data_IF_286764076911
#
_entry.id   IF_286764076911
#
_cell.length_a   1.000
_cell.length_b   1.000
_cell.length_c   1.000
_cell.angle_alpha   90.00
_cell.angle_beta   90.00
_cell.angle_gamma   90.00
#
_symmetry.space_group_name_H-M   'P 1'
#
loop_
_entity.id
_entity.type
_entity.pdbx_description
1 polymer ?
#
# COMPACT_ATOMS: atom_id res chain seq x y z
N UNK A 1 -10.74 21.84 7.00
CA UNK A 1 -10.61 20.41 6.93
C UNK A 1 -8.75 21.16 7.46
N UNK A 2 -8.33 21.26 8.54
CA UNK A 2 -7.40 22.00 9.19
C UNK A 2 -5.92 20.77 8.64
N UNK A 3 -5.03 21.69 8.07
CA UNK A 3 -3.41 20.95 7.76
C UNK A 3 -2.58 21.60 8.99
N UNK A 4 -1.45 20.68 8.71
CA UNK A 4 0.27 21.49 9.16
C UNK A 4 0.29 22.53 8.04
N UNK A 5 -0.44 22.86 7.16
CA UNK A 5 -0.06 23.82 6.09
C UNK A 5 -0.71 24.99 5.81
N UNK A 6 -2.01 24.97 6.72
CA UNK A 6 -3.09 25.68 6.57
C UNK A 6 -4.72 24.89 6.16
N UNK A 7 -5.62 25.68 6.34
CA UNK A 7 -6.61 24.73 5.83
C UNK A 7 -6.95 24.53 4.28
N UNK A 8 -7.23 23.17 4.01
CA UNK A 8 -6.67 22.66 2.55
C UNK A 8 -7.44 23.19 1.10
N UNK A 9 -8.36 23.84 1.67
CA UNK A 9 -9.28 24.97 1.13
C UNK A 9 -8.47 26.09 0.22
N UNK A 10 -7.32 26.51 0.83
CA UNK A 10 -6.23 27.74 0.58
C UNK A 10 -5.10 27.18 0.76
N UNK A 11 -4.62 25.88 0.28
CA UNK A 11 -3.66 25.85 -0.06
C UNK A 11 -3.27 25.51 -1.95
N UNK A 12 -2.19 26.13 -2.18
CA UNK A 12 -2.19 26.04 -3.73
C UNK A 12 -1.10 24.59 -4.00
N UNK A 13 -1.88 23.40 -4.41
CA UNK A 13 -1.40 22.33 -4.54
C UNK A 13 -0.28 21.97 -5.87
N UNK A 14 -0.35 23.19 -6.53
CA UNK A 14 0.61 23.10 -7.69
C UNK A 14 1.56 23.78 -7.53
N UNK A 15 1.98 24.18 -6.09
CA UNK A 15 3.23 24.87 -5.46
C UNK A 15 4.20 23.88 -5.63
N UNK A 16 5.42 23.76 -5.92
CA UNK A 16 5.88 23.05 -5.94
C UNK A 16 6.84 23.04 -4.52
N UNK A 17 7.25 24.07 -3.64
CA UNK A 17 7.71 24.26 -2.66
C UNK A 17 7.13 23.43 -1.47
N UNK A 18 5.55 23.76 -1.47
CA UNK A 18 4.27 23.47 -1.15
C UNK A 18 4.55 21.40 -0.59
N UNK A 19 4.46 21.79 -2.08
CA UNK A 19 4.19 19.91 -2.29
C UNK A 19 5.92 19.25 -1.96
N UNK A 20 6.48 19.50 -1.83
CA UNK A 20 7.67 19.09 -1.17
C UNK A 20 8.08 19.37 -0.09
N UNK A 21 7.06 20.14 0.87
CA UNK A 21 7.02 20.69 2.55
C UNK A 21 5.66 18.96 2.84
N UNK A 22 4.84 18.81 1.93
CA UNK A 22 4.02 17.60 2.21
C UNK A 22 4.30 16.36 1.99
N UNK A 23 5.19 16.00 0.99
CA UNK A 23 6.10 14.70 0.88
C UNK A 23 7.09 14.72 1.61
N UNK A 24 7.94 15.65 2.37
CA UNK A 24 8.75 15.24 3.25
C UNK A 24 8.29 15.59 4.85
N UNK A 25 7.01 15.99 5.30
CA UNK A 25 6.92 15.64 6.54
C UNK A 25 6.37 13.90 6.66
N UNK A 26 6.51 13.54 5.64
CA UNK A 26 6.10 12.06 6.01
C UNK A 26 7.23 10.92 6.14
N UNK A 27 7.12 9.84 6.04
CA UNK A 27 8.48 8.92 6.51
C UNK A 27 9.12 8.80 5.14
N UNK A 28 10.46 8.66 4.70
CA UNK A 28 11.54 8.52 3.67
C UNK A 28 11.02 7.35 3.13
N UNK A 29 10.46 6.32 3.70
CA UNK A 29 10.03 4.53 2.73
C UNK A 29 8.70 5.07 2.12
N UNK A 30 7.93 5.86 2.69
CA UNK A 30 6.55 6.04 2.00
C UNK A 30 6.65 6.36 0.67
N UNK A 31 7.57 7.59 0.86
CA UNK A 31 8.20 8.44 -0.51
C UNK A 31 8.72 7.42 -1.65
N UNK A 32 9.31 7.11 -1.00
CA UNK A 32 10.13 5.73 -1.88
C UNK A 32 9.00 4.96 -2.52
N UNK A 33 8.06 4.15 -1.48
CA UNK A 33 7.38 2.99 -1.64
C UNK A 33 6.08 3.78 -3.00
N UNK A 34 5.88 4.94 -2.82
CA UNK A 34 5.14 5.34 -4.38
C UNK A 34 5.78 5.53 -5.54
N UNK A 35 7.04 5.63 -5.52
CA UNK A 35 8.03 5.12 -7.00
C UNK A 35 7.82 3.62 -7.16
N UNK A 36 7.85 3.14 -6.17
CA UNK A 36 7.92 1.50 -6.17
C UNK A 36 6.27 0.99 -6.84
N UNK A 37 5.39 1.80 -6.13
CA UNK A 37 3.86 1.73 -6.66
C UNK A 37 3.52 2.27 -8.32
N UNK A 38 4.19 2.91 -8.55
CA UNK A 38 3.98 3.39 -9.86
C UNK A 38 4.84 2.87 -10.63
N UNK A 39 5.95 2.15 -10.43
CA UNK A 39 6.55 1.03 -11.62
C UNK A 39 5.86 -0.34 -11.82
N UNK A 40 5.59 -0.47 -10.60
CA UNK A 40 4.50 -2.07 -10.55
C UNK A 40 3.25 -1.85 -11.12
N UNK A 41 2.46 -0.48 -10.86
CA UNK A 41 1.53 0.00 -11.57
C UNK A 41 1.84 -0.49 -13.55
N UNK A 42 3.07 -0.30 -13.79
CA UNK A 42 3.01 -0.35 -15.57
C UNK A 42 3.20 -1.64 -15.94
N UNK A 43 3.33 -2.99 -14.81
CA UNK A 43 2.87 -4.52 -15.16
C UNK A 43 1.13 -4.58 -15.08
N UNK A 44 0.92 -3.56 -13.66
CA UNK A 44 -0.43 -4.04 -14.13
C UNK A 44 -1.13 -3.41 -14.93
N UNK A 45 -1.28 -2.23 -15.58
CA UNK A 45 -1.29 -2.01 -16.83
C UNK A 45 -1.46 -3.07 -18.32
N UNK A 46 -1.26 -4.11 -18.02
CA UNK A 46 -1.06 -4.81 -18.59
C UNK A 46 -2.03 -6.32 -18.26
N UNK A 47 -2.39 -6.28 -17.32
CA UNK A 47 -3.53 -6.91 -16.99
C UNK A 47 -4.61 -7.36 -18.10
N UNK A 48 -5.23 -6.56 -18.73
CA UNK A 48 -6.67 -6.41 -19.94
C UNK A 48 -6.07 -7.11 -20.58
N UNK A 49 -4.95 -7.53 -20.79
CA UNK A 49 -3.90 -8.84 -21.78
C UNK A 49 -4.47 -10.06 -21.59
N UNK A 50 -4.57 -10.47 -20.36
CA UNK A 50 -4.68 -11.53 -19.73
C UNK A 50 -6.31 -11.87 -19.32
N UNK A 51 -6.81 -10.70 -18.87
CA UNK A 51 -8.07 -10.69 -18.66
C UNK A 51 -9.04 -9.38 -19.22
N UNK A 52 -9.73 -9.93 -20.15
CA UNK A 52 -10.16 -8.88 -20.67
C UNK A 52 -11.31 -7.97 -20.24
N UNK A 53 -11.99 -8.54 -19.43
CA UNK A 53 -13.06 -7.65 -18.23
C UNK A 53 -12.36 -6.98 -17.29
N UNK A 54 -11.39 -6.67 -16.82
CA UNK A 54 -10.45 -6.77 -15.88
C UNK A 54 -10.62 -4.94 -15.69
N UNK A 55 -10.97 -4.50 -14.08
CA UNK A 55 -11.34 -2.92 -14.31
C UNK A 55 -10.53 -2.58 -13.01
N UNK A 56 -9.53 -1.80 -13.09
CA UNK A 56 -8.98 -0.88 -12.35
C UNK A 56 -9.99 0.01 -11.69
N UNK A 57 -10.15 0.01 -10.65
CA UNK A 57 -10.85 0.69 -9.86
C UNK A 57 -9.75 2.02 -9.19
N UNK A 58 -10.27 3.38 -9.17
CA UNK A 58 -9.39 4.25 -9.03
C UNK A 58 -10.12 4.85 -7.62
N UNK A 59 -9.61 4.10 -6.73
CA UNK A 59 -9.77 4.36 -5.28
C UNK A 59 -8.45 4.38 -4.56
N UNK A 60 -8.39 5.29 -3.42
CA UNK A 60 -7.93 5.47 -2.06
C UNK A 60 -8.29 4.81 -0.85
N UNK A 61 -7.75 3.51 -0.57
CA UNK A 61 -8.69 2.70 0.53
C UNK A 61 -7.74 2.89 1.89
N UNK A 62 -8.61 3.28 2.64
CA UNK A 62 -8.13 3.30 3.98
C UNK A 62 -8.54 2.87 5.31
N UNK A 63 -8.05 1.54 5.48
CA UNK A 63 -8.81 0.85 6.88
C UNK A 63 -7.56 1.32 8.02
N UNK A 64 -9.15 1.63 8.95
CA UNK A 64 -8.72 2.24 10.44
C UNK A 64 -9.86 1.61 11.51
N UNK A 65 -8.56 1.49 12.71
CA UNK A 65 -9.50 0.57 14.02
C UNK A 65 -10.05 1.68 14.61
N UNK A 66 -11.54 1.17 14.83
CA UNK A 66 -12.19 2.35 15.53
C UNK A 66 -12.63 1.93 17.10
N UNK A 67 -12.68 2.65 18.20
CA UNK A 67 -13.12 2.88 19.69
C UNK A 67 -12.76 1.41 20.28
N UNK A 68 -13.65 0.71 20.18
CA UNK A 68 -13.28 -0.37 21.00
C UNK A 68 -13.16 -1.47 19.74
N UNK A 69 -12.67 -2.52 19.98
CA UNK A 69 -12.01 -4.10 19.87
C UNK A 69 -13.41 -4.65 18.87
N UNK A 70 -13.91 -4.48 19.74
CA UNK A 70 -15.31 -5.52 19.44
C UNK A 70 -15.82 -4.67 17.85
N UNK A 71 -16.15 -2.86 18.28
CA UNK A 71 -16.74 -2.63 16.79
C UNK A 71 -16.10 -3.24 15.60
N UNK A 72 -16.91 -3.12 14.45
CA UNK A 72 -16.29 -2.97 13.23
C UNK A 72 -15.08 -2.12 12.78
N UNK A 73 -14.03 -2.27 12.03
CA UNK A 73 -13.24 -1.46 11.64
C UNK A 73 -13.83 -0.20 10.46
N UNK A 74 -12.83 0.46 10.07
CA UNK A 74 -13.80 1.50 9.20
C UNK A 74 -12.72 1.17 8.16
N UNK A 75 -13.70 1.71 6.93
CA UNK A 75 -12.87 1.32 5.42
C UNK A 75 -13.35 2.60 4.70
N UNK A 76 -12.30 4.04 4.97
CA UNK A 76 -12.74 4.71 4.00
C UNK A 76 -11.86 4.70 2.70
N UNK A 77 -13.16 4.94 1.89
CA UNK A 77 -12.93 4.56 0.53
C UNK A 77 -12.83 6.12 -0.42
N UNK A 78 -11.89 6.66 -1.29
CA UNK A 78 -12.04 8.18 -1.68
C UNK A 78 -11.89 7.04 -2.98
N UNK A 79 -13.32 7.68 -3.68
CA UNK A 79 -13.00 7.20 -5.00
C UNK A 79 -13.00 8.40 -6.05
N UNK A 80 -12.55 8.44 -6.70
CA UNK A 80 -11.78 9.23 -7.93
C UNK A 80 -12.35 9.08 -9.24
N UNK A 81 -13.20 7.93 -9.57
CA UNK A 81 -13.71 7.81 -10.55
C UNK A 81 -15.19 7.01 -9.83
N UNK A 82 -16.15 6.85 -10.34
CA UNK A 82 -17.21 5.47 -10.66
C UNK A 82 -17.50 4.67 -11.69
N UNK A 83 -16.48 4.18 -11.44
CA UNK A 83 -16.40 2.94 -12.70
C UNK A 83 -16.84 1.50 -12.39
N UNK A 84 -17.75 0.97 -13.41
CA UNK A 84 -18.55 -0.17 -12.58
C UNK A 84 -17.79 -1.45 -11.71
N UNK A 85 -18.36 -1.72 -10.91
CA UNK A 85 -17.95 -2.66 -9.96
C UNK A 85 -16.74 -2.00 -8.32
N UNK A 86 -17.48 -0.56 -8.71
CA UNK A 86 -16.94 0.41 -7.49
C UNK A 86 -18.10 -0.42 -6.26
N UNK A 87 -18.97 -0.23 -6.53
CA UNK A 87 -20.59 -0.66 -5.85
C UNK A 87 -20.36 -2.27 -5.14
N UNK A 88 -19.76 -2.84 -6.26
CA UNK A 88 -19.37 -4.60 -5.68
C UNK A 88 -18.12 -4.41 -4.84
N UNK A 89 -17.10 -3.87 -5.20
CA UNK A 89 -16.43 -3.52 -4.15
C UNK A 89 -16.63 -2.73 -2.66
N UNK A 90 -17.62 -1.91 -2.26
CA UNK A 90 -18.10 -1.54 -1.60
C UNK A 90 -18.55 -2.50 -0.47
N UNK A 91 -20.05 -3.01 -1.43
CA UNK A 91 -20.49 -4.07 -0.66
C UNK A 91 -19.97 -5.31 0.30
N UNK A 92 -18.48 -5.40 -0.41
CA UNK A 92 -17.77 -6.52 0.07
C UNK A 92 -16.96 -6.08 0.99
N UNK A 93 -16.32 -4.76 1.27
CA UNK A 93 -16.14 -4.27 2.27
C UNK A 93 -17.18 -4.26 3.47
N UNK A 94 -18.70 -3.84 3.41
CA UNK A 94 -19.60 -3.74 4.38
C UNK A 94 -19.57 -4.87 4.95
N UNK A 95 -19.19 -6.51 4.61
CA UNK A 95 -19.37 -7.70 5.45
C UNK A 95 -18.57 -7.46 6.55
N UNK A 96 -17.10 -6.54 6.60
CA UNK A 96 -16.37 -6.30 7.99
C UNK A 96 -16.37 -5.56 8.41
N UNK A 97 -17.03 -4.49 7.33
CA UNK A 97 -16.54 -2.74 7.73
C UNK A 97 -17.58 -1.75 7.95
N UNK A 98 -17.34 -0.90 8.44
CA UNK A 98 -17.95 0.10 8.33
C UNK A 98 -17.72 1.18 7.26
N UNK A 99 -18.49 1.23 6.02
CA UNK A 99 -17.68 1.36 4.93
C UNK A 99 -18.57 2.92 4.58
N UNK A 100 -16.96 3.95 4.75
CA UNK A 100 -17.23 5.48 4.21
C UNK A 100 -16.97 5.98 2.76
N UNK A 101 -18.03 6.14 1.70
CA UNK A 101 -17.34 6.64 0.52
C UNK A 101 -17.01 7.90 0.45
N UNK A 102 -16.13 8.75 0.51
CA UNK A 102 -15.29 10.28 0.18
C UNK A 102 -15.27 10.31 -0.91
N UNK A 103 -15.45 11.47 -1.30
CA UNK A 103 -14.92 12.17 -2.89
C UNK A 103 -14.10 13.82 -2.08
N UNK A 104 -13.36 14.68 -3.32
CA UNK A 104 -13.05 15.08 -3.20
C UNK A 104 -13.26 16.60 -4.20
N UNK A 105 -13.68 17.71 -3.47
CA UNK A 105 -13.88 19.03 -4.21
C UNK A 105 -13.07 20.47 -4.12
N UNK A 106 -12.75 20.81 -5.29
CA UNK A 106 -11.76 21.61 -5.09
C UNK A 106 -12.48 23.10 -4.20
N UNK A 107 -11.59 23.24 -3.47
CA UNK A 107 -12.51 24.68 -2.75
C UNK A 107 -13.75 24.22 -1.73
N UNK A 108 -13.83 22.59 -1.65
CA UNK A 108 -14.61 22.44 -0.39
C UNK A 108 -13.82 21.38 0.36
N UNK A 109 -12.85 20.67 -0.01
CA UNK A 109 -12.23 19.53 0.47
C UNK A 109 -12.70 18.01 0.11
N UNK A 110 -12.52 17.28 1.50
CA UNK A 110 -12.92 16.16 1.70
C UNK A 110 -14.33 16.32 2.03
N UNK A 111 -15.20 15.43 1.80
CA UNK A 111 -16.84 14.99 2.19
C UNK A 111 -17.06 13.41 1.94
N UNK A 112 -17.78 13.23 2.58
CA UNK A 112 -18.14 11.57 2.14
C UNK A 112 -19.74 11.24 2.83
N UNK A 113 -20.37 10.02 2.95
CA UNK A 113 -21.23 9.54 3.30
C UNK A 113 -21.24 8.20 3.45
N UNK A 114 -21.66 7.21 4.58
CA UNK A 114 -21.53 6.12 4.60
C UNK A 114 -22.69 5.56 3.94
N UNK A 115 -21.79 4.04 3.67
CA UNK A 115 -22.72 2.76 2.56
C UNK A 115 -23.32 2.02 3.18
N UNK A 116 -24.08 1.59 2.53
CA UNK A 116 -25.58 0.56 2.79
C UNK A 116 -25.36 -0.29 1.26
N UNK A 117 -25.63 -1.37 1.45
CA UNK A 117 -25.69 -2.62 -0.08
C UNK A 117 -24.64 -2.00 -0.67
N UNK A 118 -23.70 -1.57 -0.87
CA UNK A 118 -22.74 -0.76 -1.49
C UNK A 118 -23.61 0.84 -2.68
N UNK A 119 -24.07 1.26 -2.05
CA UNK A 119 -24.95 2.79 -2.34
C UNK A 119 -24.84 3.63 -1.27
N UNK A 120 -24.67 4.66 -1.30
CA UNK A 120 -24.78 5.91 -0.17
C UNK A 120 -26.21 5.75 0.32
N UNK A 121 -25.70 6.06 1.58
CA UNK A 121 -26.48 5.97 2.60
C UNK A 121 -26.80 7.35 3.71
N UNK A 122 -27.74 8.03 3.57
CA UNK A 122 -27.56 9.00 4.46
C UNK A 122 -26.73 10.27 4.03
N UNK A 123 -26.72 11.83 5.04
CA UNK A 123 -26.23 12.51 4.75
C UNK A 123 -25.12 12.90 4.15
N UNK A 124 -24.46 14.12 3.39
CA UNK A 124 -23.41 14.29 2.70
C UNK A 124 -22.76 15.17 3.95
N UNK A 125 -21.74 14.76 4.34
CA UNK A 125 -20.73 15.80 5.79
C UNK A 125 -19.47 15.82 5.30
N UNK A 126 -18.73 17.20 5.64
CA UNK A 126 -17.24 16.95 5.99
C UNK A 126 -16.74 15.62 6.39
N UNK A 127 -15.77 15.59 5.90
CA UNK A 127 -14.76 14.54 6.20
C UNK A 127 -14.62 14.43 7.92
N UNK A 128 -14.34 15.09 9.01
CA UNK A 128 -14.17 15.46 10.12
C UNK A 128 -15.41 15.00 11.13
N UNK A 129 -16.53 15.91 10.26
CA UNK A 129 -17.70 15.28 11.20
C UNK A 129 -18.27 13.65 10.70
N UNK A 130 -17.99 12.95 9.62
CA UNK A 130 -18.45 11.80 9.02
C UNK A 130 -17.54 11.01 9.78
N UNK A 131 -16.09 11.38 10.82
CA UNK A 131 -15.51 10.38 10.94
C UNK A 131 -15.28 10.64 12.56
N UNK A 132 -15.38 11.99 13.30
CA UNK A 132 -15.09 11.95 14.67
C UNK A 132 -16.19 11.22 15.26
N UNK A 133 -17.62 10.86 14.98
CA UNK A 133 -18.49 10.03 15.93
C UNK A 133 -18.07 8.37 16.05
N UNK A 134 -16.75 7.91 15.07
CA UNK A 134 -15.90 7.22 15.27
C UNK A 134 -14.88 6.79 15.66
N UNK A 135 -14.29 7.80 15.93
CA UNK A 135 -12.77 8.00 16.13
C UNK A 135 -12.45 7.17 17.83
N UNK A 136 -11.25 7.02 17.45
CA UNK A 136 -10.95 5.53 18.34
C UNK A 136 -9.85 6.45 19.44
N UNK A 137 -9.85 7.86 18.95
CA UNK A 137 -8.62 8.23 19.83
C UNK A 137 -9.04 9.82 19.83
N UNK A 138 -8.78 10.61 20.76
CA UNK A 138 -9.26 12.43 20.92
C UNK A 138 -8.12 12.66 19.54
N UNK A 139 -8.80 13.66 18.95
CA UNK A 139 -7.83 14.01 17.50
C UNK A 139 -6.18 14.80 17.88
N UNK A 140 -5.56 13.93 17.02
CA UNK A 140 -3.93 14.69 17.43
C UNK A 140 -3.13 14.45 15.88
N UNK A 141 -3.21 15.80 15.95
CA UNK A 141 -2.69 16.61 14.34
C UNK A 141 -1.45 15.82 13.99
N UNK A 142 -1.34 15.58 12.48
CA UNK A 142 -0.28 14.88 11.83
C UNK A 142 1.40 14.98 12.23
N UNK A 143 1.81 14.13 12.39
CA UNK A 143 3.03 14.46 13.33
C UNK A 143 3.81 13.00 13.00
N UNK A 144 5.36 13.01 12.37
CA UNK A 144 5.90 12.10 11.74
C UNK A 144 7.32 12.07 12.87
N UNK A 145 8.07 11.44 13.43
CA UNK A 145 9.22 11.89 14.08
C UNK A 145 10.31 11.90 12.89
N UNK A 146 11.22 12.68 13.09
CA UNK A 146 12.41 13.36 12.52
C UNK A 146 13.27 11.69 12.30
N UNK A 147 13.63 11.11 13.57
CA UNK A 147 14.06 9.81 13.34
C UNK A 147 13.65 8.66 12.30
N UNK A 148 12.71 9.17 11.76
CA UNK A 148 12.32 8.00 10.28
C UNK A 148 11.90 8.72 9.22
N UNK A 149 12.55 10.10 9.51
CA UNK A 149 12.35 11.29 8.45
C UNK A 149 13.91 10.83 7.53
N UNK A 150 14.41 11.00 5.81
CA UNK A 150 15.72 11.03 5.67
C UNK A 150 14.77 12.24 4.36
N UNK A 151 15.70 13.45 4.71
CA UNK A 151 14.94 14.44 3.84
C UNK A 151 15.89 14.29 2.20
N UNK A 152 17.06 13.70 2.42
CA UNK A 152 17.86 13.50 1.03
C UNK A 152 17.52 12.66 0.21
N UNK A 153 17.13 11.42 0.73
CA UNK A 153 16.16 9.97 0.14
C UNK A 153 14.97 10.70 -0.10
N UNK A 154 14.47 11.67 0.60
CA UNK A 154 13.32 12.27 0.07
C UNK A 154 13.03 13.22 -1.01
N UNK A 155 13.95 13.91 -1.09
CA UNK A 155 13.89 15.07 -2.46
C UNK A 155 14.99 14.19 -3.64
N UNK A 156 15.95 13.43 -3.44
CA UNK A 156 15.77 12.45 -4.59
C UNK A 156 14.54 11.54 -5.04
N UNK A 157 13.55 11.28 -4.44
CA UNK A 157 12.39 9.92 -4.78
C UNK A 157 12.07 11.54 -5.39
N UNK A 158 11.50 12.77 -4.57
CA UNK A 158 10.65 13.64 -5.04
C UNK A 158 10.64 14.76 -6.71
N UNK A 159 12.31 14.95 -6.88
CA UNK A 159 12.62 15.33 -7.55
C UNK A 159 13.35 14.53 -8.35
N UNK A 160 13.80 13.23 -8.31
CA UNK A 160 14.16 12.51 -9.54
C UNK A 160 13.04 11.69 -10.28
N UNK A 161 11.89 11.60 -9.18
CA UNK A 161 10.97 10.87 -10.07
C UNK A 161 9.36 11.39 -10.34
N UNK A 162 8.79 11.88 -9.16
CA UNK A 162 7.65 12.40 -8.90
C UNK A 162 6.86 13.53 -9.29
N UNK A 163 7.69 14.28 -9.28
CA UNK A 163 7.28 15.87 -9.67
C UNK A 163 7.62 15.51 -11.39
N UNK A 164 8.11 14.71 -11.69
CA UNK A 164 8.30 14.93 -13.29
C UNK A 164 7.27 13.49 -13.83
N UNK A 165 6.88 13.06 -13.12
CA UNK A 165 6.18 11.25 -13.67
C UNK A 165 4.89 11.67 -13.44
N UNK A 166 4.67 12.52 -12.33
CA UNK A 166 2.82 13.12 -12.46
C UNK A 166 2.62 14.54 -12.87
N UNK A 167 4.06 15.25 -13.30
CA UNK A 167 3.90 16.60 -13.53
C UNK A 167 2.63 17.16 -12.95
N UNK A 168 1.58 17.60 -14.52
CA UNK A 168 0.53 18.50 -13.69
C UNK A 168 -0.82 17.51 -12.85
N UNK A 169 -0.53 16.15 -12.71
CA UNK A 169 -1.49 15.71 -11.79
C UNK A 169 -0.81 15.41 -10.59
N UNK A 170 0.18 16.26 -10.07
CA UNK A 170 0.79 15.61 -9.17
C UNK A 170 0.24 15.79 -7.48
N UNK A 171 -0.83 17.15 -7.72
CA UNK A 171 -1.84 16.96 -6.51
C UNK A 171 -2.91 16.07 -6.29
N UNK A 172 -3.40 15.56 -8.07
CA UNK A 172 -4.65 14.23 -7.69
C UNK A 172 -3.84 13.31 -7.44
N UNK A 173 -2.46 12.87 -7.68
CA UNK A 173 -2.06 11.19 -7.88
C UNK A 173 -1.08 11.44 -6.71
N UNK A 174 -1.04 12.36 -5.90
CA UNK A 174 0.44 12.29 -4.71
C UNK A 174 -0.50 12.96 -3.31
N UNK A 175 -0.47 14.21 -4.03
CA UNK A 175 -0.50 14.95 -2.37
C UNK A 175 -2.00 15.07 -1.82
N UNK A 176 -3.03 14.91 -2.74
CA UNK A 176 -4.11 14.91 -1.67
C UNK A 176 -4.68 13.53 -1.48
N UNK A 177 -3.92 12.17 -1.99
CA UNK A 177 -4.27 10.78 -1.65
C UNK A 177 -3.35 11.50 0.12
N UNK A 178 -2.24 11.60 -0.08
CA UNK A 178 -1.72 11.86 1.27
C UNK A 178 -1.81 13.03 2.75
N UNK A 179 -2.19 14.14 1.96
CA UNK A 179 -3.62 14.52 2.85
C UNK A 179 -4.99 14.67 3.18
N UNK A 180 -5.35 13.58 2.41
CA UNK A 180 -6.77 12.66 2.86
C UNK A 180 -5.73 11.63 3.98
N UNK A 181 -5.23 10.60 4.16
CA UNK A 181 -4.74 9.08 4.81
C UNK A 181 -3.94 10.59 6.36
N UNK A 182 -2.90 11.42 6.15
CA UNK A 182 -2.39 11.74 7.02
C UNK A 182 -3.11 13.04 7.61
N UNK A 183 -3.53 13.45 7.16
CA UNK A 183 -4.75 14.89 7.99
C UNK A 183 -6.26 14.56 7.66
N UNK A 184 -6.65 13.74 6.90
CA UNK A 184 -8.70 13.25 6.70
C UNK A 184 -8.59 12.36 7.82
N UNK A 185 -7.69 10.96 7.76
CA UNK A 185 -8.23 9.99 8.59
C UNK A 185 -7.04 9.98 9.62
N UNK A 186 -5.93 9.82 9.55
CA UNK A 186 -4.96 9.36 10.35
C UNK A 186 -4.92 10.34 12.15
N UNK A 187 -5.88 11.40 12.13
CA UNK A 187 -5.32 11.94 13.73
C UNK A 187 -6.59 11.37 14.03
N UNK A 188 -7.48 10.80 13.78
CA UNK A 188 -8.69 10.16 14.47
C UNK A 188 -8.65 8.53 15.10
N UNK A 189 -7.17 8.19 14.77
CA UNK A 189 -7.34 6.72 14.95
C UNK A 189 -5.86 6.33 15.27
N UNK A 190 -5.76 5.06 15.86
CA UNK A 190 -4.71 4.76 16.52
C UNK A 190 -4.01 3.91 15.15
N UNK A 191 -4.21 3.39 14.59
CA UNK A 191 -3.57 2.63 13.54
C UNK A 191 -4.41 3.12 12.15
N UNK A 192 -3.76 2.80 10.94
CA UNK A 192 -4.77 3.09 9.74
C UNK A 192 -3.70 2.31 9.04
N UNK A 193 -4.21 2.33 7.52
CA UNK A 193 -3.46 0.81 6.78
C UNK A 193 -4.09 1.76 5.41
N UNK A 194 -3.41 2.02 4.42
CA UNK A 194 -3.54 2.10 3.00
C UNK A 194 -3.72 0.95 2.39
N UNK A 195 -4.44 0.62 1.83
CA UNK A 195 -4.27 -0.41 0.32
C UNK A 195 -4.11 -0.06 -0.60
N UNK A 196 -3.12 -0.54 -1.25
CA UNK A 196 -2.43 -0.38 -2.87
C UNK A 196 -3.42 -0.56 -3.89
N UNK A 197 -3.42 -1.09 -4.27
CA UNK A 197 -4.67 -1.46 -5.65
C UNK A 197 -5.77 -2.22 -5.98
N UNK A 198 -7.34 -2.35 -5.79
CA UNK A 198 -8.17 -2.91 -5.72
C UNK A 198 -8.67 -2.95 -7.99
N UNK A 199 -8.17 -4.37 -8.45
CA UNK A 199 -9.11 -4.66 -9.44
C UNK A 199 -10.59 -5.27 -9.12
N UNK A 200 -11.52 -5.61 -10.05
CA UNK A 200 -12.33 -6.32 -10.40
C UNK A 200 -11.76 -7.24 -11.52
N UNK A 201 -11.50 -8.36 -10.67
CA UNK A 201 -10.92 -9.89 -12.00
C UNK A 201 -11.94 -10.94 -11.59
N UNK A 202 -12.61 -11.00 -13.15
CA UNK A 202 -13.72 -12.24 -12.85
C UNK A 202 -14.99 -11.94 -12.02
N UNK A 203 -15.64 -10.91 -12.05
CA UNK A 203 -16.53 -10.22 -11.23
C UNK A 203 -16.21 -9.94 -9.97
N UNK A 204 -14.94 -10.31 -9.24
CA UNK A 204 -14.79 -10.40 -7.73
C UNK A 204 -13.58 -9.38 -7.16
N UNK A 205 -13.42 -8.31 -6.50
CA UNK A 205 -12.71 -7.70 -6.02
C UNK A 205 -11.16 -8.60 -5.56
N UNK A 206 -10.21 -7.49 -6.07
CA UNK A 206 -8.77 -7.89 -5.78
C UNK A 206 -7.86 -7.20 -5.33
N UNK A 207 -7.22 -6.98 -3.98
CA UNK A 207 -6.29 -6.39 -3.92
C UNK A 207 -4.77 -6.94 -4.17
N UNK A 208 -4.15 -5.55 -4.84
CA UNK A 208 -2.58 -6.05 -5.14
C UNK A 208 -1.89 -5.26 -4.45
N UNK A 209 -1.31 -5.74 -3.36
CA UNK A 209 -0.15 -5.14 -2.88
C UNK A 209 0.73 -5.90 -2.98
N UNK A 210 1.98 -3.98 -2.96
CA UNK A 210 3.30 -4.25 -3.60
C UNK A 210 4.35 -3.66 -2.32
N UNK A 211 5.18 -4.45 -2.06
CA UNK A 211 6.21 -4.06 -1.22
C UNK A 211 7.44 -4.09 -1.49
N UNK A 212 8.46 -2.96 -1.40
CA UNK A 212 10.04 -3.28 -2.02
C UNK A 212 11.07 -4.09 -0.42
N UNK A 213 11.37 -4.99 -0.70
CA UNK A 213 12.12 -5.49 0.50
C UNK A 213 13.05 -6.21 -0.31
N UNK A 214 14.00 -6.84 0.86
CA UNK A 214 14.87 -7.90 0.60
C UNK A 214 14.94 -8.59 1.65
N UNK A 215 15.11 -10.12 0.80
CA UNK A 215 14.97 -11.52 2.08
C UNK A 215 16.07 -11.38 2.87
N UNK A 216 15.67 -11.77 4.42
CA UNK A 216 16.74 -12.03 5.34
C UNK A 216 16.82 -13.76 6.00
N UNK A 217 17.65 -13.90 6.80
CA UNK A 217 17.89 -15.10 7.07
C UNK A 217 17.75 -14.85 8.77
N UNK A 218 17.36 -16.09 9.02
CA UNK A 218 17.09 -16.32 10.98
C UNK A 218 18.63 -16.66 11.25
N UNK A 219 18.91 -16.44 12.43
CA UNK A 219 20.25 -17.09 13.03
C UNK A 219 20.43 -18.54 12.86
N UNK A 220 18.94 -19.90 12.97
CA UNK A 220 19.11 -20.68 13.37
C UNK A 220 18.54 -21.40 12.14
N UNK A 221 18.06 -20.61 10.83
CA UNK A 221 17.36 -21.12 9.48
C UNK A 221 18.50 -20.37 8.48
N UNK A 222 18.98 -21.48 7.52
CA UNK A 222 19.60 -20.78 6.45
C UNK A 222 18.50 -20.46 5.51
N UNK A 223 17.20 -20.61 5.72
CA UNK A 223 16.11 -20.37 4.39
C UNK A 223 16.13 -18.68 4.40
N UNK A 224 15.92 -18.55 3.02
CA UNK A 224 15.59 -17.02 3.09
C UNK A 224 13.96 -16.90 3.23
N UNK A 225 13.60 -15.70 3.82
CA UNK A 225 12.40 -15.21 4.50
C UNK A 225 12.01 -14.13 4.21
N UNK A 226 10.83 -13.47 4.24
CA UNK A 226 10.33 -12.00 4.10
C UNK A 226 9.07 -12.04 5.23
N UNK A 227 9.38 -10.70 5.95
CA UNK A 227 8.87 -10.18 6.66
C UNK A 227 6.77 -9.66 6.42
N UNK A 228 6.03 -10.02 7.29
CA UNK A 228 4.52 -9.64 6.98
C UNK A 228 4.16 -8.96 8.40
N UNK A 229 4.12 -8.00 8.72
CA UNK A 229 3.79 -7.47 9.57
C UNK A 229 2.16 -8.41 10.54
N UNK A 230 2.22 -8.39 11.21
CA UNK A 230 1.08 -9.15 12.08
C UNK A 230 -0.45 -7.92 11.48
N UNK A 231 -0.70 -6.68 11.98
CA UNK A 231 -1.39 -5.88 11.60
C UNK A 231 -1.70 -6.35 9.83
N UNK A 232 -0.88 -6.33 8.85
CA UNK A 232 -1.10 -6.68 7.70
C UNK A 232 -1.51 -7.89 7.62
N UNK A 233 -0.95 -9.06 8.11
CA UNK A 233 -2.35 -10.08 8.19
C UNK A 233 -3.63 -10.41 8.87
N UNK A 234 -3.58 -9.20 9.78
CA UNK A 234 -5.52 -9.23 10.67
C UNK A 234 -6.08 -8.16 9.43
N UNK A 235 -5.40 -7.58 8.57
CA UNK A 235 -6.04 -6.17 7.90
C UNK A 235 -6.60 -8.06 6.22
N UNK A 236 -4.94 -8.69 5.84
CA UNK A 236 -5.88 -9.59 4.72
C UNK A 236 -6.61 -10.91 5.23
N UNK A 237 -6.70 -10.79 6.63
CA UNK A 237 -7.81 -11.80 7.12
C UNK A 237 -9.05 -11.27 6.69
N UNK A 238 -9.63 -9.95 6.82
CA UNK A 238 -10.48 -9.38 7.15
C UNK A 238 -11.27 -9.14 5.83
N UNK A 239 -10.26 -8.63 4.70
CA UNK A 239 -10.33 -8.18 3.05
C UNK A 239 -10.61 -10.11 2.97
N UNK A 240 -10.05 -10.93 3.05
CA UNK A 240 -10.77 -12.57 2.50
C UNK A 240 -11.99 -13.00 2.81
N UNK A 241 -12.45 -12.51 4.26
CA UNK A 241 -13.90 -12.77 4.44
C UNK A 241 -14.49 -11.91 4.20
N UNK A 242 -14.26 -10.82 3.72
CA UNK A 242 -14.78 -9.85 2.69
C UNK A 242 -15.79 -10.35 1.55
N UNK A 243 -14.51 -11.74 0.93
CA UNK A 243 -14.64 -11.93 -0.66
C UNK A 243 -13.79 -11.39 -1.31
N UNK A 244 -12.87 -10.32 -0.27
CA UNK A 244 -11.93 -9.60 -1.58
C UNK A 244 -10.62 -10.01 -1.47
N UNK A 245 -10.31 -11.21 -2.71
CA UNK A 245 -9.12 -11.28 -2.94
C UNK A 245 -7.37 -10.91 -2.62
N UNK A 246 -6.41 -11.21 -2.39
CA UNK A 246 -5.44 -10.51 -1.90
C UNK A 246 -4.19 -11.92 -2.88
N UNK A 247 -3.38 -10.56 -3.52
CA UNK A 247 -2.11 -10.89 -4.34
C UNK A 247 -0.85 -9.98 -3.75
N UNK A 248 -0.22 -10.65 -2.68
CA UNK A 248 0.78 -10.09 -1.80
C UNK A 248 2.63 -10.00 -2.56
N UNK A 249 3.06 -9.29 -3.26
CA UNK A 249 3.64 -9.18 -4.52
C UNK A 249 4.98 -8.09 -3.79
N UNK A 250 6.39 -8.78 -4.01
CA UNK A 250 7.41 -8.49 -3.29
C UNK A 250 8.41 -8.11 -4.85
N UNK A 251 8.87 -6.62 -5.13
CA UNK A 251 9.90 -6.25 -5.79
C UNK A 251 10.77 -6.15 -4.67
N UNK A 252 11.83 -7.69 -5.07
CA UNK A 252 12.77 -7.76 -4.17
C UNK A 252 14.15 -7.17 -4.75
N UNK A 253 14.62 -6.09 -3.87
CA UNK A 253 15.73 -5.58 -4.02
C UNK A 253 17.04 -5.95 -3.95
N UNK A 254 17.83 -6.31 -5.31
CA UNK A 254 19.33 -6.77 -5.87
C UNK A 254 20.06 -6.92 -4.35
N UNK A 255 20.50 -5.29 -3.88
CA UNK A 255 20.97 -5.41 -2.86
C UNK A 255 20.35 -5.63 -1.50
N UNK A 256 20.76 -6.16 -0.99
CA UNK A 256 19.96 -6.73 0.13
C UNK A 256 20.92 -5.54 1.30
N UNK A 257 20.55 -4.53 1.75
CA UNK A 257 20.51 -3.24 2.24
C UNK A 257 19.51 -2.73 2.94
N UNK A 258 18.81 -2.03 3.95
CA UNK A 258 18.27 -1.05 4.14
C UNK A 258 18.71 0.49 3.71
N UNK A 259 20.26 0.58 3.33
CA UNK A 259 20.71 2.30 3.23
C UNK A 259 20.45 2.09 1.46
N UNK A 260 19.70 1.05 0.36
CA UNK A 260 19.45 1.08 -0.97
C UNK A 260 17.95 1.14 -0.61
N UNK A 261 18.26 2.73 -1.27
CA UNK A 261 15.94 3.48 -2.01
C UNK A 261 15.82 2.37 -2.98
N UNK A 262 14.49 3.37 -3.19
CA UNK A 262 13.49 2.62 -4.72
C UNK A 262 14.44 3.63 -6.10
N UNK A 263 14.99 4.59 -5.46
CA UNK A 263 15.42 4.98 -7.16
C UNK A 263 16.77 4.18 -8.13
N UNK A 264 17.39 3.04 -7.06
CA UNK A 264 18.17 2.77 -8.47
C UNK A 264 17.52 1.73 -9.57
N UNK A 265 16.23 1.73 -9.00
CA UNK A 265 15.43 1.02 -10.55
C UNK A 265 15.22 2.11 -11.71
N UNK A 266 15.64 2.90 -11.57
CA UNK A 266 15.56 4.05 -12.50
C UNK A 266 16.87 4.37 -12.84
N UNK A 267 18.16 4.60 -12.43
CA UNK A 267 19.49 4.51 -12.56
C UNK A 267 20.29 3.76 -12.49
N UNK A 268 20.14 2.43 -12.01
CA UNK A 268 21.27 1.40 -12.18
C UNK A 268 20.71 0.30 -13.29
N UNK A 269 20.77 0.22 -14.33
CA UNK A 269 20.37 -0.50 -15.42
C UNK A 269 20.77 -2.33 -14.80
N UNK A 270 22.15 -2.63 -13.92
CA UNK A 270 22.42 -3.88 -13.28
C UNK A 270 21.39 -4.37 -12.30
N UNK A 271 21.18 -3.15 -11.58
CA UNK A 271 20.02 -3.70 -10.13
C UNK A 271 19.02 -3.31 -10.77
N UNK A 272 18.58 -2.71 -11.66
CA UNK A 272 17.18 -3.25 -11.97
C UNK A 272 16.73 -4.47 -13.13
N UNK A 273 17.71 -4.68 -13.49
CA UNK A 273 17.73 -6.18 -13.97
C UNK A 273 17.76 -7.27 -13.06
N UNK A 274 18.33 -6.90 -12.19
CA UNK A 274 18.24 -8.25 -11.24
C UNK A 274 17.20 -7.77 -9.76
N UNK A 275 16.47 -6.97 -10.06
CA UNK A 275 15.41 -6.71 -9.16
C UNK A 275 14.25 -7.88 -9.61
N UNK A 276 14.03 -8.91 -8.92
CA UNK A 276 12.87 -9.71 -9.02
C UNK A 276 11.59 -9.22 -8.63
N UNK A 277 10.43 -9.61 -9.69
CA UNK A 277 9.32 -9.27 -8.88
C UNK A 277 8.44 -11.17 -8.33
N UNK A 278 8.23 -11.05 -7.08
CA UNK A 278 7.48 -12.54 -6.84
C UNK A 278 5.79 -12.10 -6.23
N UNK A 279 5.07 -13.42 -5.84
CA UNK A 279 3.97 -12.68 -5.22
C UNK A 279 3.19 -14.09 -4.95
N UNK A 280 2.40 -13.64 -4.04
CA UNK A 280 1.69 -15.17 -3.12
C UNK A 280 0.24 -14.65 -2.86
N UNK A 281 -0.91 -15.64 -3.58
CA UNK A 281 -1.85 -15.23 -3.24
C UNK A 281 -2.06 -15.90 -1.52
N UNK A 282 -2.77 -14.84 -1.04
CA UNK A 282 -3.08 -14.93 0.48
C UNK A 282 -4.57 -15.00 0.52
N UNK A 283 -4.86 -16.39 0.40
CA UNK A 283 -6.40 -17.21 0.76
C UNK A 283 -6.91 -17.50 2.30
N UNK A 284 -7.83 -17.74 2.51
CA UNK A 284 -7.93 -17.90 4.00
C UNK A 284 -7.03 -18.89 4.25
N UNK A 285 -6.74 -19.99 3.77
CA UNK A 285 -5.90 -21.24 4.08
C UNK A 285 -4.98 -20.80 4.75
N UNK A 286 -3.72 -20.16 3.56
CA UNK A 286 -2.60 -19.42 3.59
C UNK A 286 -2.55 -18.01 5.08
N UNK A 287 -3.31 -17.85 5.32
CA UNK A 287 -3.67 -16.65 6.18
C UNK A 287 -3.84 -17.12 7.69
N UNK A 288 -4.82 -18.23 7.55
CA UNK A 288 -4.57 -19.44 8.95
C UNK A 288 -3.67 -19.72 9.14
N UNK A 289 -3.12 -20.43 8.15
CA UNK A 289 -1.91 -20.80 8.39
C UNK A 289 -0.49 -19.75 8.85
N UNK A 290 -0.28 -18.20 8.55
CA UNK A 290 0.33 -17.81 8.79
C UNK A 290 -0.02 -17.10 10.21
N UNK A 291 -1.00 -17.02 10.39
CA UNK A 291 -1.71 -16.29 12.15
C UNK A 291 -1.31 -17.96 12.93
N UNK A 292 -1.12 -18.74 12.74
CA UNK A 292 -0.78 -20.18 13.74
C UNK A 292 0.69 -19.76 13.77
N UNK A 293 1.53 -18.93 12.89
CA UNK A 293 2.97 -19.04 13.15
C UNK A 293 3.22 -18.20 14.41
N UNK A 294 4.19 -18.74 14.89
CA UNK A 294 5.40 -17.80 15.97
C UNK A 294 5.26 -16.16 15.82
N UNK A 295 5.27 -15.11 16.09
CA UNK A 295 6.02 -13.66 15.19
C UNK A 295 7.07 -13.48 15.56
N UNK A 296 7.83 -13.13 14.69
CA UNK A 296 8.69 -12.42 14.82
C UNK A 296 8.94 -10.96 15.81
N UNK A 297 10.29 -10.04 15.79
CA UNK A 297 9.97 -8.70 16.61
C UNK A 297 10.64 -7.50 15.77
N UNK A 298 10.51 -6.78 15.20
CA UNK A 298 11.33 -6.03 14.30
C UNK A 298 12.06 -4.79 15.07
N UNK A 299 12.51 -4.13 13.70
CA UNK A 299 13.67 -2.96 14.53
C UNK A 299 12.70 -1.90 14.35
N UNK A 300 12.73 -0.82 15.57
CA UNK A 300 12.30 0.60 15.81
C UNK A 300 12.07 1.23 14.43
N UNK A 301 12.50 0.94 13.60
CA UNK A 301 12.44 2.09 12.14
C UNK A 301 11.27 1.43 11.45
N UNK A 302 10.96 0.14 11.43
CA UNK A 302 9.69 0.08 11.13
C UNK A 302 8.51 0.39 11.40
N UNK A 303 8.48 1.13 12.51
CA UNK A 303 6.80 2.02 12.68
C UNK A 303 6.74 3.55 11.83
N UNK A 304 5.64 3.74 11.67
CA UNK A 304 4.99 4.66 10.60
C UNK A 304 5.54 6.00 11.44
N UNK A 305 5.34 6.25 12.56
CA UNK A 305 5.99 7.43 13.60
C UNK A 305 6.87 7.41 13.80
N UNK A 306 7.58 6.09 13.87
CA UNK A 306 9.18 6.24 14.56
C UNK A 306 9.24 6.75 16.49
N UNK A 307 8.08 6.24 16.58
CA UNK A 307 7.89 6.04 18.16
C UNK A 307 9.09 4.94 18.94
N UNK A 308 9.84 5.65 19.92
CA UNK A 308 10.68 5.03 20.62
C UNK A 308 10.20 3.78 21.40
N UNK A 309 10.32 2.68 21.24
CA UNK A 309 10.46 1.32 21.86
C UNK A 309 8.85 0.70 21.00
N UNK A 310 8.73 0.98 19.97
CA UNK A 310 7.39 0.51 19.25
C UNK A 310 8.00 -0.53 18.31
N UNK A 311 8.46 -1.38 18.84
CA UNK A 311 8.71 -2.75 18.00
C UNK A 311 7.55 -3.51 17.24
N UNK A 312 7.07 -3.77 16.03
CA UNK A 312 6.26 -4.05 15.24
C UNK A 312 6.65 -5.94 15.11
N UNK A 313 5.31 -6.79 15.61
CA UNK A 313 5.41 -8.44 15.38
C UNK A 313 5.10 -8.35 13.91
N UNK A 314 6.00 -9.38 13.54
CA UNK A 314 5.47 -10.01 12.02
C UNK A 314 5.59 -11.45 11.54
N UNK A 315 5.16 -11.99 11.15
CA UNK A 315 5.10 -13.42 10.33
C UNK A 315 6.06 -13.64 9.38
N UNK A 316 6.21 -14.92 8.87
CA UNK A 316 8.05 -14.83 8.22
C UNK A 316 6.71 -15.59 7.03
N UNK A 317 7.23 -15.43 6.08
CA UNK A 317 7.20 -16.40 4.45
C UNK A 317 8.24 -16.50 3.93
N UNK A 318 8.69 -18.26 3.88
CA UNK A 318 9.82 -18.70 2.95
C UNK A 318 9.83 -17.75 1.63
N UNK A 319 10.47 -17.91 1.14
CA UNK A 319 10.50 -17.59 -0.21
C UNK A 319 10.21 -18.65 -1.00
N UNK A 320 10.11 -19.80 -0.96
CA UNK A 320 9.50 -21.05 -1.69
C UNK A 320 8.28 -21.00 -1.99
N UNK A 321 7.49 -20.11 -0.67
CA UNK A 321 6.26 -19.74 -0.95
C UNK A 321 5.67 -19.09 -1.89
N UNK A 322 6.12 -18.00 -2.50
CA UNK A 322 6.28 -16.94 -3.30
C UNK A 322 6.35 -17.73 -5.10
N UNK A 323 5.82 -17.16 -6.38
CA UNK A 323 5.51 -17.23 -7.23
C UNK A 323 6.68 -16.49 -7.85
N UNK A 324 7.72 -16.94 -8.62
CA UNK A 324 8.13 -16.43 -9.49
C UNK A 324 7.67 -15.74 -10.73
N UNK A 325 7.53 -14.33 -10.44
CA UNK A 325 6.38 -13.95 -11.82
C UNK A 325 7.42 -13.15 -12.76
N UNK A 326 8.81 -12.58 -12.37
CA UNK A 326 9.54 -12.57 -13.25
C UNK A 326 11.17 -12.07 -13.02
N UNK A 327 11.59 -10.80 -13.77
CA UNK A 327 12.29 -10.22 -13.41
C UNK A 327 11.94 -8.39 -13.98
N UNK A 328 12.18 -7.36 -12.90
CA UNK A 328 11.34 -6.10 -13.20
C UNK A 328 12.05 -5.51 -15.03
N UNK A 329 12.81 -5.86 -15.07
CA UNK A 329 13.28 -5.74 -16.79
C UNK A 329 12.67 -6.67 -18.35
N UNK A 330 11.59 -7.60 -17.56
CA UNK A 330 11.35 -8.69 -18.43
C UNK A 330 10.00 -8.13 -18.65
N UNK A 331 9.40 -8.44 -19.94
CA UNK A 331 7.73 -7.98 -20.82
C UNK A 331 6.81 -7.48 -19.52
N UNK A 332 6.66 -6.37 -19.39
CA UNK A 332 4.85 -6.41 -18.68
C UNK A 332 4.20 -7.55 -18.38
N UNK A 333 3.63 -7.50 -19.57
CA UNK A 333 2.72 -8.42 -20.18
C UNK A 333 3.13 -10.17 -19.93
N UNK A 334 4.63 -10.87 -20.05
CA UNK A 334 5.01 -11.70 -19.14
C UNK A 334 4.63 -11.74 -17.67
N UNK A 335 4.55 -10.78 -16.74
CA UNK A 335 4.85 -10.88 -15.51
C UNK A 335 3.51 -10.89 -14.97
N UNK A 336 2.38 -10.01 -15.61
CA UNK A 336 0.93 -9.73 -15.24
C UNK A 336 0.28 -11.43 -16.08
N UNK A 337 1.05 -12.08 -16.72
CA UNK A 337 0.37 -13.50 -17.04
C UNK A 337 0.55 -14.28 -15.83
N UNK A 338 1.91 -14.25 -15.47
CA UNK A 338 2.39 -15.20 -14.27
C UNK A 338 1.57 -14.67 -13.19
N UNK A 339 1.39 -13.73 -12.83
CA UNK A 339 0.27 -13.15 -11.86
C UNK A 339 -1.35 -13.41 -12.00
N UNK A 340 -1.92 -13.80 -13.08
CA UNK A 340 -3.34 -13.94 -13.29
C UNK A 340 -3.23 -15.47 -13.22
N UNK A 341 -2.27 -15.67 -13.34
CA UNK A 341 -2.17 -17.39 -13.80
C UNK A 341 -1.80 -17.70 -11.43
N UNK A 342 -1.35 -17.05 -11.21
CA UNK A 342 -1.45 -17.43 -9.69
C UNK A 342 -3.01 -16.94 -9.16
N UNK A 343 -3.19 -16.06 -9.23
CA UNK A 343 -4.51 -15.46 -9.14
C UNK A 343 -5.68 -16.30 -8.83
N UNK A 344 -5.53 -17.17 -10.40
CA UNK A 344 -6.70 -18.43 -10.74
C UNK A 344 -5.95 -19.91 -10.28
N UNK A 345 -4.82 -19.80 -9.33
CA UNK A 345 -4.77 -20.91 -8.75
C UNK A 345 -3.82 -22.05 -9.50
N UNK A 346 -3.35 -21.74 -10.98
CA UNK A 346 -2.01 -22.31 -11.42
C UNK A 346 -1.00 -22.39 -11.56
N UNK A 347 -0.55 -21.76 -10.37
CA UNK A 347 0.62 -21.74 -9.62
C UNK A 347 2.00 -21.82 -10.11
N UNK A 348 2.20 -20.06 -10.28
CA UNK A 348 3.77 -19.95 -11.25
C UNK A 348 4.77 -20.78 -11.23
N UNK A 349 5.68 -20.92 -11.49
CA UNK A 349 7.07 -21.73 -10.78
C UNK A 349 7.70 -20.81 -9.48
N UNK A 350 7.79 -21.54 -8.93
CA UNK A 350 8.12 -21.14 -7.20
C UNK A 350 9.44 -20.22 -7.52
N UNK A 351 9.74 -19.14 -6.50
CA UNK A 351 11.08 -19.00 -6.05
C UNK A 351 11.64 -19.76 -5.28
N UNK A 352 13.13 -19.66 -5.41
CA UNK A 352 14.07 -20.50 -4.93
C UNK A 352 15.32 -19.32 -3.84
N UNK A 353 15.53 -20.10 -2.94
CA UNK A 353 16.67 -19.42 -2.51
C UNK A 353 17.79 -18.89 -3.48
N UNK A 354 18.41 -20.15 -3.70
CA UNK A 354 19.37 -20.07 -5.05
C UNK A 354 18.94 -19.10 -5.85
N UNK A 355 17.81 -18.96 -6.13
CA UNK A 355 17.28 -18.25 -7.43
C UNK A 355 17.38 -16.88 -7.06
N UNK A 356 16.85 -16.30 -6.03
CA UNK A 356 17.27 -14.51 -5.59
C UNK A 356 18.53 -14.24 -5.06
N UNK A 357 19.33 -15.32 -4.40
CA UNK A 357 20.81 -15.36 -3.87
C UNK A 357 21.24 -14.86 -5.25
N UNK A 358 21.11 -15.43 -6.76
CA UNK A 358 21.96 -15.14 -7.69
C UNK A 358 21.39 -13.91 -8.16
N UNK A 359 20.65 -13.40 -8.14
CA UNK A 359 19.97 -11.85 -8.36
C UNK A 359 21.05 -10.87 -7.59
N UNK A 360 21.43 -11.20 -6.37
CA UNK A 360 22.04 -10.26 -5.31
C UNK A 360 23.12 -9.58 -5.75
N UNK A 361 22.91 -8.28 -5.71
CA UNK A 361 24.59 -8.02 -6.23
C UNK A 361 25.02 -7.24 -4.60
N UNK A 362 26.54 -7.09 -4.46
CA UNK A 362 27.07 -6.62 -3.70
C UNK A 362 27.04 -5.61 -3.76
N UNK A 363 27.00 -4.75 -2.49
CA UNK A 363 26.83 -2.76 -2.80
C UNK A 363 28.32 -2.87 -2.48
N UNK A 364 28.41 -2.06 -3.72
CA UNK A 364 29.72 -1.07 -3.66
C UNK A 364 30.57 -0.85 -2.52
N UNK A 365 31.19 -0.95 -2.04
CA UNK A 365 32.06 -0.23 -0.91
C UNK A 365 31.49 1.47 -0.78
#
# INVERSE_FOLDING_TARGET
METPWGELEGLDLSDKKLAERILTADKHQLVEGMIVECLYDQILDSLPEHVPDVIALDVETVIAQATKWSDRKIAVVWARDKKDGLGRYLAALEKRFRVFLVEYEKGKGFFGTAIRDGKRSGSVMSIEDLLKPVAAVAYKPFAVSEAVRDEERQREAIYGFLFSHHGGKLASNVLLPRILINCGVQPWFRFVWNLDKIFIIDGKPWLFEVKHKFPYRDQQSPVLKFGLNDGEVAIFRLLSECGIGCIFSIMVKPKWSKDVGSLYMLTDLKARKNTAVIGKVLDSVTIEKLDGQASGVSGSDTTITGAAGGQLKFKRIPVADFGMFGRFSDEPSSIAERMVSEIRGTKAARATDDGLASLRMLANP
#
